data_IF_278185200176
#
_entry.id   IF_278185200176
#
_cell.length_a   1.000
_cell.length_b   1.000
_cell.length_c   1.000
_cell.angle_alpha   90.00
_cell.angle_beta   90.00
_cell.angle_gamma   90.00
#
_symmetry.space_group_name_H-M   'P 1'
#
loop_
_entity.id
_entity.type
_entity.pdbx_description
1 polymer ?
#
# COMPACT_ATOMS: atom_id res chain seq x y z
N UNK A 1 -2.72 -18.92 -46.08
CA UNK A 1 -3.35 -19.31 -44.84
C UNK A 1 -2.12 -20.16 -44.14
N UNK A 2 -1.48 -19.34 -42.51
CA UNK A 2 -0.74 -19.82 -41.97
C UNK A 2 -1.87 -20.17 -40.47
N UNK A 3 -1.79 -21.98 -40.42
CA UNK A 3 -2.10 -22.34 -38.79
C UNK A 3 -1.82 -21.94 -37.93
N UNK A 4 -2.19 -21.39 -36.97
CA UNK A 4 -1.68 -21.13 -35.58
C UNK A 4 -1.21 -22.49 -35.15
N UNK A 5 -0.10 -22.41 -34.79
CA UNK A 5 -0.08 -23.67 -33.85
C UNK A 5 -0.88 -23.91 -32.47
N UNK A 6 -1.50 -23.91 -32.07
CA UNK A 6 -2.36 -24.61 -30.63
C UNK A 6 -1.59 -24.89 -29.27
N UNK A 7 -0.65 -23.63 -28.71
CA UNK A 7 0.04 -24.38 -27.46
C UNK A 7 -0.73 -25.18 -26.51
N UNK A 8 -0.13 -26.72 -26.88
CA UNK A 8 -0.17 -27.43 -25.43
C UNK A 8 -0.56 -26.73 -24.07
N UNK A 9 -1.55 -26.81 -23.24
CA UNK A 9 -1.03 -26.94 -21.76
C UNK A 9 -0.76 -28.13 -21.40
N UNK A 10 0.43 -27.66 -20.39
CA UNK A 10 1.26 -28.64 -19.92
C UNK A 10 0.51 -28.96 -18.76
N UNK A 11 -0.14 -30.43 -18.35
CA UNK A 11 -0.50 -30.94 -17.25
C UNK A 11 0.07 -30.93 -15.96
N UNK A 12 -0.62 -29.71 -15.32
CA UNK A 12 0.14 -30.00 -13.70
C UNK A 12 0.13 -31.14 -12.63
N UNK A 13 1.62 -31.31 -12.87
CA UNK A 13 1.66 -32.96 -12.36
C UNK A 13 2.03 -32.63 -10.81
N UNK A 14 1.37 -32.61 -9.75
CA UNK A 14 1.70 -32.29 -8.46
C UNK A 14 3.20 -33.63 -8.32
N UNK A 15 3.63 -33.21 -7.37
CA UNK A 15 4.81 -34.55 -6.78
C UNK A 15 4.49 -34.69 -5.45
N UNK A 16 4.70 -35.61 -5.14
CA UNK A 16 4.13 -35.78 -3.71
C UNK A 16 5.39 -35.89 -2.47
N UNK A 17 6.18 -35.35 -3.23
CA UNK A 17 7.99 -35.28 -2.57
C UNK A 17 8.12 -33.63 -2.30
N UNK A 18 8.89 -33.81 -0.81
CA UNK A 18 8.97 -32.04 -0.55
C UNK A 18 9.42 -31.19 -1.22
N UNK A 19 9.41 -29.94 -1.10
CA UNK A 19 10.18 -29.44 -1.90
C UNK A 19 11.87 -28.89 -1.25
N UNK A 20 12.41 -29.81 -1.61
CA UNK A 20 14.00 -29.93 -1.21
C UNK A 20 14.50 -28.19 -1.99
N UNK A 21 14.05 -27.70 -0.89
CA UNK A 21 14.98 -26.14 -1.56
C UNK A 21 16.37 -25.76 -0.14
N UNK A 22 16.97 -25.63 -0.78
CA UNK A 22 18.31 -25.32 -0.28
C UNK A 22 18.42 -24.30 0.46
N UNK A 23 19.45 -24.19 1.70
CA UNK A 23 19.64 -22.75 2.44
C UNK A 23 19.57 -21.87 1.67
N UNK A 24 20.55 -21.65 0.15
CA UNK A 24 20.70 -21.50 -0.07
C UNK A 24 19.35 -20.35 -1.34
N UNK A 25 18.76 -21.31 -2.26
CA UNK A 25 17.38 -20.67 -2.41
C UNK A 25 16.47 -19.92 -1.85
N UNK A 26 16.65 -20.25 -0.77
CA UNK A 26 16.16 -19.36 0.36
C UNK A 26 16.40 -18.09 0.69
N UNK A 27 17.75 -18.16 0.41
CA UNK A 27 18.41 -16.70 0.99
C UNK A 27 18.00 -15.64 0.27
N UNK A 28 17.15 -14.46 0.91
CA UNK A 28 17.05 -13.05 0.60
C UNK A 28 18.38 -12.31 -0.12
N UNK A 29 18.89 -12.91 -1.33
CA UNK A 29 19.89 -12.49 -1.92
C UNK A 29 20.02 -11.34 -2.64
N UNK A 30 18.66 -10.39 -2.74
CA UNK A 30 18.87 -9.18 -2.86
C UNK A 30 18.84 -8.15 -1.63
N UNK A 31 19.80 -7.70 -0.75
CA UNK A 31 19.84 -7.15 -0.09
C UNK A 31 19.96 -5.59 -0.73
N UNK A 32 18.66 -5.21 -1.17
CA UNK A 32 18.51 -4.06 -2.33
C UNK A 32 18.78 -2.71 -0.66
N UNK A 33 19.90 -2.35 -0.76
CA UNK A 33 20.54 -1.18 0.20
C UNK A 33 19.05 -0.25 0.14
N UNK A 34 18.71 0.28 1.68
CA UNK A 34 17.64 1.46 1.68
C UNK A 34 17.91 2.41 0.82
N UNK A 35 17.48 3.16 0.00
CA UNK A 35 18.04 4.71 -0.52
C UNK A 35 18.70 5.40 0.32
N UNK A 36 19.49 6.22 0.19
CA UNK A 36 20.36 7.05 0.93
C UNK A 36 19.16 8.22 1.69
N UNK A 37 18.54 8.74 0.70
CA UNK A 37 17.59 9.59 0.95
C UNK A 37 16.39 9.20 2.89
N UNK A 38 16.37 7.88 2.97
CA UNK A 38 15.50 7.52 3.73
C UNK A 38 16.74 7.42 5.21
N UNK A 39 17.78 6.68 4.59
CA UNK A 39 18.55 6.64 5.60
C UNK A 39 18.77 7.69 6.36
N UNK A 40 19.03 8.98 5.77
CA UNK A 40 19.48 10.35 6.19
C UNK A 40 17.80 10.69 6.94
N UNK A 41 16.74 10.35 7.41
CA UNK A 41 15.84 10.70 8.35
C UNK A 41 16.12 10.44 9.77
N UNK A 42 15.81 11.38 10.73
CA UNK A 42 15.99 11.86 11.83
C UNK A 42 14.80 11.29 12.72
N UNK A 43 13.42 12.02 12.68
CA UNK A 43 12.40 11.55 13.35
C UNK A 43 11.09 10.28 12.00
N UNK A 44 10.71 9.66 13.52
CA UNK A 44 9.55 8.49 12.89
C UNK A 44 8.45 9.47 11.47
N UNK A 45 7.97 10.52 12.05
CA UNK A 45 6.67 11.43 11.09
C UNK A 45 7.52 11.48 9.57
N UNK A 46 8.69 11.30 9.34
CA UNK A 46 9.60 11.90 7.91
C UNK A 46 9.72 10.47 7.62
N UNK A 47 10.03 9.42 7.74
CA UNK A 47 9.61 8.16 7.41
C UNK A 47 8.00 7.67 6.79
N UNK A 48 7.61 7.94 7.71
CA UNK A 48 5.71 8.46 6.88
C UNK A 48 5.33 9.36 5.64
N UNK A 49 6.04 10.22 5.97
CA UNK A 49 6.24 11.57 4.75
C UNK A 49 6.60 11.04 3.39
N UNK A 50 7.63 10.44 3.85
CA UNK A 50 8.05 9.17 2.49
C UNK A 50 7.45 8.81 1.40
N UNK A 51 6.70 8.34 2.17
CA UNK A 51 5.15 7.56 1.15
C UNK A 51 3.87 8.31 0.71
N UNK A 52 4.01 9.54 1.70
CA UNK A 52 2.68 10.39 1.64
C UNK A 52 3.39 11.34 1.22
N UNK A 53 4.05 11.67 -0.40
CA UNK A 53 4.33 12.61 -1.15
C UNK A 53 3.63 13.76 -1.30
N UNK A 54 4.28 15.13 -1.60
CA UNK A 54 3.53 16.72 -1.74
C UNK A 54 2.68 16.43 -2.32
N UNK A 55 2.63 15.22 -3.64
CA UNK A 55 1.48 15.68 -4.65
C UNK A 55 0.42 14.12 -4.05
N UNK A 56 0.71 13.45 -3.18
CA UNK A 56 -0.58 12.63 -3.09
C UNK A 56 -1.56 13.28 -1.87
N UNK A 57 -1.29 14.12 -1.20
CA UNK A 57 -1.98 14.32 0.04
C UNK A 57 -3.08 15.57 -0.78
N UNK A 58 -2.69 16.61 -2.01
CA UNK A 58 -3.18 17.51 -2.33
C UNK A 58 -4.67 16.59 -3.46
N UNK A 59 -3.84 15.23 -4.07
CA UNK A 59 -4.63 14.50 -5.04
C UNK A 59 -5.80 13.98 -3.95
N UNK A 60 -5.78 13.50 -3.12
CA UNK A 60 -6.37 12.43 -1.82
C UNK A 60 -7.08 13.86 -1.60
N UNK A 61 -6.89 14.86 -1.50
CA UNK A 61 -8.03 15.86 -0.66
C UNK A 61 -8.81 16.73 -2.08
N UNK A 62 -8.67 16.66 -3.29
CA UNK A 62 -8.74 17.05 -4.10
C UNK A 62 -10.30 15.84 -4.50
N UNK A 63 -9.59 14.74 -4.73
CA UNK A 63 -10.79 13.54 -4.99
C UNK A 63 -11.78 13.41 -3.84
N UNK A 64 -11.77 13.94 -2.60
CA UNK A 64 -12.22 13.69 -1.74
C UNK A 64 -13.55 14.63 -1.61
N UNK A 65 -13.33 15.62 -2.27
CA UNK A 65 -14.05 16.94 -2.00
C UNK A 65 -14.59 16.93 -3.34
N UNK A 66 -14.63 16.90 -4.25
CA UNK A 66 -14.94 16.74 -5.63
C UNK A 66 -16.28 15.46 -5.21
N UNK A 67 -15.77 14.15 -4.88
CA UNK A 67 -17.05 13.18 -4.31
C UNK A 67 -17.88 13.63 -3.46
N UNK A 68 -17.41 14.47 -2.63
CA UNK A 68 -18.06 15.17 -1.57
C UNK A 68 -19.64 15.91 -2.08
N UNK A 69 -19.06 16.95 -3.20
CA UNK A 69 -20.29 17.71 -3.66
C UNK A 69 -21.18 16.57 -4.80
N UNK A 70 -20.24 15.70 -5.49
CA UNK A 70 -21.06 14.41 -6.61
C UNK A 70 -22.15 13.79 -5.38
N UNK A 71 -21.85 13.43 -4.13
CA UNK A 71 -22.61 12.75 -3.15
C UNK A 71 -23.91 14.00 -2.80
N UNK A 72 -23.10 14.56 -2.20
CA UNK A 72 -24.17 15.71 -1.46
C UNK A 72 -23.63 17.26 -1.74
N UNK A 73 -24.11 18.10 -2.84
CA UNK A 73 -24.02 19.33 -2.98
C UNK A 73 -24.87 20.25 -2.42
N UNK A 74 -25.77 19.52 -1.43
CA UNK A 74 -26.57 20.55 -0.85
C UNK A 74 -25.17 20.71 0.80
N UNK A 75 -24.35 20.46 0.98
CA UNK A 75 -23.61 19.96 1.97
C UNK A 75 -22.21 19.54 1.89
N UNK A 76 -20.87 20.35 0.81
CA UNK A 76 -20.03 19.86 0.69
C UNK A 76 -19.33 20.32 1.68
N UNK A 77 -18.31 18.91 2.20
CA UNK A 77 -17.37 18.64 3.03
C UNK A 77 -16.31 19.58 3.44
N UNK A 78 -15.82 20.12 2.28
CA UNK A 78 -14.82 21.05 1.90
C UNK A 78 -13.30 20.90 2.73
N UNK A 79 -12.93 19.99 2.87
CA UNK A 79 -11.92 18.89 3.63
C UNK A 79 -10.15 19.81 3.37
N UNK A 80 -9.78 20.58 4.21
CA UNK A 80 -7.77 20.86 3.93
C UNK A 80 -6.95 19.16 4.22
N UNK A 81 -5.69 19.43 3.40
CA UNK A 81 -4.55 18.85 3.41
C UNK A 81 -4.32 18.83 4.72
N UNK A 82 -5.06 19.32 6.01
CA UNK A 82 -4.14 19.06 7.22
C UNK A 82 -5.15 18.03 7.55
N UNK A 83 -6.47 17.85 7.25
CA UNK A 83 -7.30 16.84 7.79
C UNK A 83 -7.25 15.82 7.31
N UNK A 84 -6.71 15.83 6.33
CA UNK A 84 -6.17 14.46 5.28
C UNK A 84 -4.74 14.28 6.21
N UNK A 85 -4.25 14.71 6.32
CA UNK A 85 -2.99 14.39 7.50
C UNK A 85 -3.35 13.92 8.45
N UNK A 86 -4.25 14.70 9.18
CA UNK A 86 -4.29 14.03 10.36
C UNK A 86 -5.36 12.87 10.45
N UNK A 87 -6.28 12.49 9.56
CA UNK A 87 -6.73 11.52 9.42
C UNK A 87 -6.14 10.25 9.25
N UNK A 88 -4.70 10.50 8.25
CA UNK A 88 -4.08 9.46 7.78
C UNK A 88 -3.49 8.97 8.98
N UNK A 89 -2.91 9.99 10.18
CA UNK A 89 -2.16 9.92 11.29
C UNK A 89 -3.08 9.00 12.09
N UNK A 90 -4.25 9.20 12.26
CA UNK A 90 -5.26 8.55 12.98
C UNK A 90 -5.14 7.27 12.94
N UNK A 91 -5.35 6.97 11.41
CA UNK A 91 -5.07 5.15 10.88
C UNK A 91 -4.30 4.86 11.55
N UNK A 92 -2.78 5.26 11.09
CA UNK A 92 -1.60 4.85 11.67
C UNK A 92 -1.52 4.36 13.15
N UNK A 93 -2.29 5.28 13.92
CA UNK A 93 -1.96 5.04 15.64
C UNK A 93 -2.92 4.26 15.77
N UNK A 94 -4.22 3.97 14.92
CA UNK A 94 -5.24 2.72 15.16
C UNK A 94 -4.21 1.65 14.39
N UNK A 95 -3.77 1.60 13.79
CA UNK A 95 -3.31 0.11 13.34
C UNK A 95 -2.27 -0.46 14.50
N UNK A 96 -1.78 0.65 15.41
CA UNK A 96 -0.66 -0.27 16.43
C UNK A 96 -1.46 -0.43 17.71
N UNK A 97 -2.20 0.50 18.11
CA UNK A 97 -3.85 0.59 18.97
C UNK A 97 -4.75 -0.66 18.82
N UNK A 98 -5.06 -1.34 19.53
CA UNK A 98 -5.95 -2.32 19.27
C UNK A 98 -7.29 -1.87 20.14
N UNK A 99 -8.06 -0.92 19.01
CA UNK A 99 -9.37 -0.70 20.34
C UNK A 99 -10.02 -2.15 20.97
N UNK A 100 -10.05 -1.81 22.36
CA UNK A 100 -10.93 -3.46 22.50
C UNK A 100 -12.47 -3.36 21.49
N UNK A 101 -12.80 -3.87 21.18
CA UNK A 101 -13.72 -4.60 20.85
C UNK A 101 -15.17 -4.59 21.44
N UNK A 102 -15.62 -3.11 21.63
CA UNK A 102 -16.64 -2.69 22.28
C UNK A 102 -18.33 -3.18 21.55
N UNK A 103 -17.90 -4.52 21.47
CA UNK A 103 -19.44 -5.57 20.73
C UNK A 103 -19.85 -5.55 21.86
N UNK A 104 -21.17 -3.97 22.70
CA UNK A 104 -22.19 -3.95 23.73
C UNK A 104 -23.21 -5.09 22.82
#
# INVERSE_FOLDING_TARGET
MLKEKKQRKEEIIWLDDSLNVSQEDNAWTDFRSLPADICEVDQPYQFFSYFFTKDILPYITELTNLFSVQVRPEKPANISEDEIKAFVGICIYMSVIHLPSTRS
#
